data_IF_078603734403
#
_entry.id   IF_078603734403
#
_cell.length_a   1.000
_cell.length_b   1.000
_cell.length_c   1.000
_cell.angle_alpha   90.00
_cell.angle_beta   90.00
_cell.angle_gamma   90.00
#
_symmetry.space_group_name_H-M   'P 1'
#
loop_
_entity.id
_entity.type
_entity.pdbx_description
1 polymer ?
#
# COMPACT_ATOMS: atom_id res chain seq x y z
N UNK A 1 -0.50 -37.98 -63.39
CA UNK A 1 -1.22 -36.59 -63.32
C UNK A 1 -1.89 -35.95 -61.79
N UNK A 2 -0.93 -35.72 -60.61
CA UNK A 2 -1.04 -35.73 -59.46
C UNK A 2 0.19 -35.07 -58.68
N UNK A 3 1.13 -34.81 -59.75
CA UNK A 3 1.94 -34.24 -59.05
C UNK A 3 2.26 -32.78 -58.98
N UNK A 4 1.01 -32.27 -59.62
CA UNK A 4 1.55 -30.62 -59.92
C UNK A 4 0.28 -29.82 -59.16
N UNK A 5 -0.71 -30.93 -58.41
CA UNK A 5 -1.68 -29.79 -57.11
C UNK A 5 -1.30 -29.57 -56.52
N UNK A 6 -0.03 -30.19 -55.66
CA UNK A 6 0.68 -29.89 -54.24
C UNK A 6 1.55 -28.99 -54.23
N UNK A 7 2.32 -28.41 -55.65
CA UNK A 7 3.10 -27.07 -55.62
C UNK A 7 1.95 -26.10 -55.29
N UNK A 8 1.11 -25.67 -55.65
CA UNK A 8 0.17 -24.80 -55.05
C UNK A 8 -0.82 -24.37 -54.12
N UNK A 9 -1.20 -25.48 -53.65
CA UNK A 9 -1.17 -25.64 -52.35
C UNK A 9 -0.35 -25.40 -51.08
N UNK A 10 0.80 -25.37 -51.10
CA UNK A 10 1.85 -25.12 -50.04
C UNK A 10 2.79 -23.75 -50.75
N UNK A 11 2.25 -23.16 -51.53
CA UNK A 11 2.74 -21.93 -51.42
C UNK A 11 1.70 -21.04 -51.38
N UNK A 12 0.69 -20.94 -51.14
CA UNK A 12 -0.36 -20.52 -50.60
C UNK A 12 -0.28 -20.60 -49.31
N UNK A 13 -0.01 -21.14 -48.81
CA UNK A 13 -0.03 -21.31 -47.22
C UNK A 13 0.99 -20.44 -46.31
N UNK A 14 1.99 -20.10 -47.51
CA UNK A 14 3.56 -19.77 -46.57
C UNK A 14 3.48 -18.25 -46.69
N UNK A 15 2.09 -17.69 -47.28
CA UNK A 15 1.72 -15.98 -47.52
C UNK A 15 1.03 -15.36 -46.52
N UNK A 16 0.55 -16.07 -45.17
CA UNK A 16 -0.23 -15.87 -44.37
C UNK A 16 0.15 -16.37 -42.72
N UNK A 17 1.38 -16.28 -42.46
CA UNK A 17 2.60 -16.25 -41.40
C UNK A 17 2.94 -14.33 -41.05
N UNK A 18 2.44 -14.20 -40.34
CA UNK A 18 3.29 -13.05 -39.79
C UNK A 18 3.17 -11.59 -40.92
N UNK A 19 2.80 -10.35 -41.57
CA UNK A 19 2.92 -9.00 -41.51
C UNK A 19 3.13 -8.31 -40.37
N UNK A 20 4.38 -8.78 -39.64
CA UNK A 20 4.69 -7.73 -38.33
C UNK A 20 5.32 -6.31 -39.86
N UNK A 21 5.04 -5.65 -39.32
CA UNK A 21 4.95 -4.36 -40.21
C UNK A 21 6.52 -3.60 -39.27
N UNK A 22 7.95 -4.48 -39.61
CA UNK A 22 8.97 -3.26 -39.04
C UNK A 22 9.22 -1.91 -39.53
N UNK A 23 8.31 -1.36 -39.34
CA UNK A 23 9.03 0.15 -39.16
C UNK A 23 10.44 0.37 -38.72
N UNK A 24 11.39 0.23 -39.63
CA UNK A 24 12.63 1.15 -39.29
C UNK A 24 12.88 2.80 -39.89
N UNK A 25 12.74 3.45 -38.61
CA UNK A 25 13.05 4.41 -38.82
C UNK A 25 14.76 4.96 -39.67
N UNK A 26 14.28 5.47 -40.67
CA UNK A 26 15.13 6.44 -41.64
C UNK A 26 16.01 7.29 -41.30
N UNK A 27 15.62 7.59 -39.62
CA UNK A 27 16.49 8.74 -38.91
C UNK A 27 17.53 7.58 -38.12
N UNK A 28 18.81 7.28 -38.56
CA UNK A 28 19.73 6.45 -37.79
C UNK A 28 19.99 7.09 -36.72
N UNK A 29 19.32 7.10 -36.05
CA UNK A 29 19.48 7.29 -34.31
C UNK A 29 19.13 6.01 -33.80
N UNK A 30 20.01 5.34 -32.70
CA UNK A 30 19.36 4.19 -31.99
C UNK A 30 19.03 4.65 -31.12
N UNK A 31 17.23 3.76 -31.42
CA UNK A 31 16.01 3.57 -30.40
C UNK A 31 16.83 3.27 -29.28
N UNK A 32 17.15 3.81 -27.85
CA UNK A 32 17.41 3.22 -26.78
C UNK A 32 16.54 2.19 -26.57
N UNK A 33 17.08 1.08 -26.09
CA UNK A 33 16.10 0.13 -25.86
C UNK A 33 15.20 0.11 -24.50
N UNK A 34 15.80 0.90 -23.62
CA UNK A 34 14.89 1.39 -22.05
C UNK A 34 14.54 2.36 -22.24
N UNK A 35 13.45 2.99 -21.66
CA UNK A 35 13.54 4.36 -21.12
C UNK A 35 14.01 4.32 -19.51
N UNK A 36 14.69 5.43 -18.98
CA UNK A 36 14.97 5.46 -17.67
C UNK A 36 13.91 5.17 -16.54
N UNK A 37 14.76 4.18 -15.54
CA UNK A 37 13.49 3.56 -14.60
C UNK A 37 12.58 5.08 -14.22
N UNK A 38 11.57 5.48 -14.12
CA UNK A 38 10.82 6.96 -13.58
C UNK A 38 9.38 6.45 -12.61
N UNK A 39 9.72 7.26 -11.44
CA UNK A 39 8.78 6.78 -10.52
C UNK A 39 7.25 6.83 -11.04
N UNK A 40 6.55 5.70 -10.18
CA UNK A 40 5.05 5.67 -10.37
C UNK A 40 4.18 7.31 -10.73
N UNK A 41 4.72 7.81 -9.79
CA UNK A 41 4.47 9.23 -9.57
C UNK A 41 4.19 10.06 -10.90
N UNK A 42 5.51 10.65 -10.87
CA UNK A 42 6.00 10.88 -12.44
C UNK A 42 5.26 10.57 -13.87
N UNK A 43 5.53 9.06 -13.45
CA UNK A 43 4.08 8.65 -14.82
C UNK A 43 2.97 8.15 -15.18
N UNK A 44 2.04 8.19 -13.39
CA UNK A 44 0.66 9.10 -13.46
C UNK A 44 0.52 10.33 -14.03
N UNK A 45 1.46 11.26 -13.75
CA UNK A 45 0.88 12.46 -13.73
C UNK A 45 0.90 12.87 -15.55
N UNK A 46 2.65 12.23 -16.01
CA UNK A 46 2.69 12.04 -17.26
C UNK A 46 1.02 11.35 -18.07
N UNK A 47 0.82 10.13 -17.42
CA UNK A 47 -0.23 9.80 -18.32
C UNK A 47 -1.91 10.55 -18.44
N UNK A 48 -1.97 11.03 -17.02
CA UNK A 48 -2.99 12.16 -16.79
C UNK A 48 -2.80 13.43 -17.60
N UNK A 49 -1.94 14.03 -18.37
CA UNK A 49 -1.94 14.73 -19.16
C UNK A 49 -2.00 14.20 -20.70
N UNK A 50 -1.46 13.12 -20.79
CA UNK A 50 -2.17 13.03 -22.21
C UNK A 50 -3.31 12.01 -22.30
N UNK A 51 -4.18 11.75 -21.22
CA UNK A 51 -5.25 11.41 -21.09
C UNK A 51 -6.56 12.69 -20.91
N UNK A 52 -5.85 13.69 -20.87
CA UNK A 52 -6.58 14.99 -20.34
C UNK A 52 -6.68 15.61 -21.82
N UNK A 53 -5.79 15.71 -22.52
CA UNK A 53 -5.26 15.89 -24.24
C UNK A 53 -6.14 14.87 -24.97
N UNK A 54 -6.15 13.91 -24.75
CA UNK A 54 -7.09 12.75 -25.25
C UNK A 54 -8.57 12.98 -25.14
N UNK A 55 -8.66 13.81 -24.03
CA UNK A 55 -9.84 13.47 -23.19
C UNK A 55 -10.68 15.11 -24.42
N UNK A 56 -9.89 16.00 -24.50
CA UNK A 56 -10.51 17.03 -25.47
C UNK A 56 -10.98 16.84 -27.22
N UNK A 57 -10.23 15.37 -27.64
CA UNK A 57 -10.35 15.09 -28.93
C UNK A 57 -11.00 13.38 -28.88
N UNK A 58 -12.10 13.43 -27.80
CA UNK A 58 -13.28 12.52 -27.51
C UNK A 58 -13.38 11.53 -26.90
N UNK A 59 -12.27 11.54 -26.17
CA UNK A 59 -11.63 10.00 -25.06
C UNK A 59 -12.86 10.58 -24.22
N UNK A 60 -13.21 9.57 -23.18
CA UNK A 60 -14.28 9.58 -22.23
C UNK A 60 -13.23 8.89 -20.95
N UNK A 61 -13.48 9.47 -19.84
CA UNK A 61 -12.69 9.71 -18.90
C UNK A 61 -13.53 9.06 -17.87
N UNK A 62 -15.02 9.05 -17.79
CA UNK A 62 -15.56 8.94 -16.58
C UNK A 62 -15.23 6.90 -16.19
N UNK A 63 -14.42 7.32 -14.53
CA UNK A 63 -13.95 6.12 -14.19
C UNK A 63 -15.54 5.03 -13.67
N UNK A 64 -15.27 3.75 -14.30
CA UNK A 64 -16.29 2.81 -13.63
C UNK A 64 -16.00 2.44 -12.27
N UNK A 65 -16.32 1.26 -11.67
CA UNK A 65 -16.34 0.91 -9.86
C UNK A 65 -14.72 -0.16 -10.80
N UNK A 66 -14.50 -0.66 -11.23
CA UNK A 66 -12.91 -1.30 -11.76
C UNK A 66 -11.93 -0.20 -11.85
N UNK A 67 -11.93 0.52 -12.43
CA UNK A 67 -10.61 0.97 -12.35
C UNK A 67 -10.99 2.21 -11.37
N UNK A 68 -11.44 2.59 -10.23
CA UNK A 68 -10.91 2.88 -9.02
C UNK A 68 -10.60 1.71 -8.00
N UNK A 69 -10.99 0.52 -8.09
CA UNK A 69 -10.38 -0.52 -7.31
C UNK A 69 -8.89 -0.77 -8.05
N UNK A 70 -8.83 -0.68 -9.07
CA UNK A 70 -7.18 -0.83 -9.82
C UNK A 70 -6.16 0.61 -9.05
N UNK A 71 -7.29 1.23 -9.24
CA UNK A 71 -6.12 2.86 -8.60
C UNK A 71 -6.21 2.92 -7.47
N UNK A 72 -6.93 2.39 -6.35
CA UNK A 72 -6.98 2.09 -5.10
C UNK A 72 -5.24 0.96 -4.79
N UNK A 73 -6.09 -0.30 -5.69
CA UNK A 73 -5.05 -0.94 -5.54
C UNK A 73 -3.35 -0.62 -5.64
N UNK A 74 -3.09 0.03 -7.04
CA UNK A 74 -2.13 0.48 -7.64
C UNK A 74 -1.21 1.94 -6.23
N UNK A 75 -2.51 2.46 -5.94
CA UNK A 75 -2.42 3.74 -4.43
C UNK A 75 -1.66 3.03 -3.25
N UNK A 76 -1.96 2.26 -2.72
CA UNK A 76 -1.92 1.53 -1.51
C UNK A 76 -0.81 0.34 -2.21
N UNK A 77 -0.31 -0.36 -3.06
CA UNK A 77 1.21 -1.00 -3.30
C UNK A 77 2.25 0.12 -3.12
N UNK A 78 1.93 1.24 -3.97
CA UNK A 78 2.93 2.54 -3.58
C UNK A 78 3.22 3.07 -2.92
N UNK A 79 2.19 2.94 -1.76
CA UNK A 79 2.15 3.90 -0.53
C UNK A 79 3.03 2.47 0.57
N UNK A 80 2.45 0.86 0.46
CA UNK A 80 3.78 0.12 1.20
C UNK A 80 5.39 -0.01 0.50
N UNK A 81 5.53 0.17 -0.66
CA UNK A 81 6.88 0.23 -1.44
C UNK A 81 7.02 0.90 -2.29
N UNK A 82 7.50 2.15 -2.39
CA UNK A 82 7.46 3.12 -3.69
C UNK A 82 8.58 2.57 -4.54
N UNK A 83 9.27 2.29 -4.05
CA UNK A 83 10.95 1.93 -5.35
C UNK A 83 10.18 0.34 -6.20
N UNK A 84 10.03 -0.45 -5.25
CA UNK A 84 9.56 -1.80 -6.03
C UNK A 84 8.47 -1.24 -6.47
N UNK A 85 7.54 -0.53 -6.36
CA UNK A 85 6.22 -0.55 -7.63
C UNK A 85 6.17 0.44 -8.69
N UNK A 86 7.15 1.61 -8.57
CA UNK A 86 7.99 2.14 -9.49
C UNK A 86 8.57 1.50 -10.09
N UNK A 87 9.05 0.38 -10.34
CA UNK A 87 9.79 -0.72 -11.17
C UNK A 87 9.05 -1.67 -11.69
N UNK A 88 8.00 -2.30 -10.93
CA UNK A 88 7.00 -3.11 -10.98
C UNK A 88 6.05 -2.56 -12.51
N UNK A 89 5.58 -1.39 -12.03
CA UNK A 89 4.63 -0.09 -12.94
C UNK A 89 5.86 -0.39 -14.63
N UNK A 90 6.23 -1.20 -14.99
CA UNK A 90 6.98 -0.78 -16.43
C UNK A 90 6.02 -0.36 -18.17
N UNK A 91 6.32 0.48 -18.72
CA UNK A 91 5.17 1.07 -20.01
C UNK A 91 4.30 0.20 -20.21
N UNK A 92 4.82 -1.29 -20.84
CA UNK A 92 3.68 -2.19 -21.09
C UNK A 92 2.53 -2.33 -20.29
N UNK A 93 3.21 -2.69 -18.91
CA UNK A 93 2.01 -2.31 -18.25
C UNK A 93 0.72 -1.90 -17.68
N UNK A 94 1.29 -0.42 -17.55
CA UNK A 94 1.00 0.87 -17.88
C UNK A 94 -0.61 1.32 -19.13
N UNK A 95 0.32 0.85 -19.82
CA UNK A 95 -0.24 0.70 -21.33
C UNK A 95 -2.05 -0.29 -21.62
N UNK A 96 -1.51 -1.39 -20.48
CA UNK A 96 -2.76 -2.62 -20.54
C UNK A 96 -3.80 -1.64 -19.18
N UNK A 97 -3.63 -0.82 -18.52
CA UNK A 97 -4.39 -0.10 -17.95
C UNK A 97 -5.30 0.91 -18.73
N UNK A 98 -6.75 1.03 -18.04
CA UNK A 98 -7.64 2.00 -18.34
C UNK A 98 -7.05 3.52 -18.28
N UNK A 99 -7.18 4.39 -19.16
CA UNK A 99 -6.96 5.72 -18.99
C UNK A 99 -7.56 6.43 -17.80
N UNK A 100 -9.12 6.07 -17.45
CA UNK A 100 -9.44 6.62 -16.59
C UNK A 100 -9.15 6.26 -15.01
N UNK A 101 -8.40 4.56 -14.83
CA UNK A 101 -8.14 4.47 -13.71
C UNK A 101 -6.72 4.79 -13.48
N UNK A 102 -5.55 5.30 -14.52
CA UNK A 102 -4.59 6.60 -13.95
C UNK A 102 -4.61 7.56 -13.79
N UNK A 103 -5.31 8.25 -14.37
CA UNK A 103 -6.05 9.86 -13.97
C UNK A 103 -6.33 9.82 -12.64
N UNK A 104 -7.43 8.38 -11.93
CA UNK A 104 -7.35 8.73 -10.45
C UNK A 104 -6.39 8.16 -10.08
N UNK A 105 -5.74 7.00 -10.36
CA UNK A 105 -4.58 6.81 -9.31
C UNK A 105 -3.35 8.44 -9.10
N UNK A 106 -3.38 8.89 -9.96
CA UNK A 106 -2.67 10.33 -10.45
C UNK A 106 -3.07 11.26 -9.02
N UNK A 107 -4.56 11.12 -9.13
CA UNK A 107 -5.52 12.45 -7.97
C UNK A 107 -5.00 11.72 -6.50
N UNK A 108 -5.11 10.40 -6.52
CA UNK A 108 -5.17 9.46 -4.81
C UNK A 108 -3.46 9.76 -4.81
N UNK A 109 -2.49 9.47 -5.61
CA UNK A 109 -1.38 9.73 -5.83
C UNK A 109 -0.87 11.30 -4.93
N UNK A 110 -1.58 12.30 -5.68
CA UNK A 110 -1.66 13.58 -5.30
C UNK A 110 -2.15 13.86 -3.84
N UNK A 111 -2.99 13.51 -3.57
CA UNK A 111 -3.93 13.45 -2.41
C UNK A 111 -3.26 12.86 -1.02
N UNK A 112 -2.61 11.28 -1.10
CA UNK A 112 -2.10 10.83 -0.02
C UNK A 112 -0.33 10.89 -0.36
N UNK A 113 0.18 11.47 -2.07
CA UNK A 113 1.58 11.21 -1.71
C UNK A 113 2.26 12.55 -1.42
N UNK A 114 1.91 13.78 -0.30
CA UNK A 114 2.41 13.81 0.32
C UNK A 114 2.90 13.44 1.55
N UNK A 115 4.00 12.92 1.26
CA UNK A 115 5.03 12.20 1.89
C UNK A 115 4.73 12.94 3.38
N UNK A 116 4.33 11.05 3.99
CA UNK A 116 3.90 10.79 5.38
C UNK A 116 4.79 11.96 6.05
N UNK A 117 3.94 12.59 6.77
CA UNK A 117 4.37 14.40 6.89
C UNK A 117 5.27 14.18 8.18
N UNK A 118 6.89 14.40 7.46
CA UNK A 118 8.38 14.35 8.51
C UNK A 118 8.10 14.90 9.54
N UNK A 119 7.38 16.19 9.25
CA UNK A 119 7.74 16.97 10.72
C UNK A 119 6.05 17.83 11.10
N UNK A 120 6.40 17.30 12.72
CA UNK A 120 5.25 17.57 13.19
C UNK A 120 4.91 19.12 12.94
N UNK A 121 5.33 19.96 12.68
CA UNK A 121 5.28 21.42 12.51
C UNK A 121 4.38 21.70 11.61
N UNK A 122 5.04 21.07 9.94
CA UNK A 122 3.79 20.97 8.92
C UNK A 122 2.64 20.23 9.20
N UNK A 123 2.34 19.38 9.93
CA UNK A 123 1.03 18.95 10.37
C UNK A 123 -0.01 19.70 10.77
N UNK A 124 0.91 20.29 12.03
CA UNK A 124 0.46 21.35 12.56
C UNK A 124 -0.30 22.63 12.19
N UNK A 125 0.85 23.02 11.08
CA UNK A 125 -0.17 24.14 9.71
C UNK A 125 -0.78 23.58 8.96
N UNK A 126 -1.02 22.30 8.65
CA UNK A 126 -1.86 21.70 7.69
C UNK A 126 -3.18 21.47 8.54
N UNK A 127 -3.56 21.20 9.51
CA UNK A 127 -4.77 21.30 10.58
C UNK A 127 -5.04 22.48 10.94
N UNK A 128 -4.36 23.14 11.23
CA UNK A 128 -4.93 24.83 11.37
C UNK A 128 -5.66 25.34 10.18
N UNK A 129 -4.71 25.28 9.34
CA UNK A 129 -5.62 25.85 7.83
C UNK A 129 -6.88 25.29 7.22
N UNK A 130 -6.77 24.00 7.64
CA UNK A 130 -7.90 23.24 7.49
C UNK A 130 -9.17 23.46 8.87
N UNK A 131 -9.11 23.74 10.07
CA UNK A 131 -9.79 24.28 10.85
C UNK A 131 -10.30 25.33 10.38
N UNK A 132 -9.13 26.39 9.93
CA UNK A 132 -9.43 27.85 9.24
C UNK A 132 -10.54 28.12 8.83
N UNK A 133 -10.50 26.95 7.47
CA UNK A 133 -11.25 26.91 6.72
C UNK A 133 -12.85 25.75 7.06
N UNK A 134 -12.63 25.27 7.92
CA UNK A 134 -14.31 24.93 8.42
C UNK A 134 -15.20 25.91 9.47
N UNK A 135 -14.21 27.23 9.63
CA UNK A 135 -15.30 28.20 10.64
C UNK A 135 -15.67 28.79 9.59
N UNK A 136 -16.08 28.43 7.71
CA UNK A 136 -16.76 29.66 7.43
C UNK A 136 -17.91 28.39 7.47
N UNK A 137 -17.91 27.31 7.60
CA UNK A 137 -18.76 26.35 7.15
C UNK A 137 -20.45 26.49 7.69
N UNK A 138 -21.28 26.25 6.63
CA UNK A 138 -22.72 26.59 6.83
C UNK A 138 -23.17 25.88 8.45
N UNK A 139 -22.89 24.76 8.71
CA UNK A 139 -23.54 24.47 9.84
C UNK A 139 -22.51 24.75 11.28
N UNK A 140 -23.56 25.25 12.06
CA UNK A 140 -22.90 26.21 13.35
C UNK A 140 -22.08 25.05 14.17
N UNK A 141 -22.78 24.06 14.00
CA UNK A 141 -21.92 22.68 15.34
C UNK A 141 -20.69 22.78 14.52
N UNK A 142 -20.17 22.63 13.47
CA UNK A 142 -18.96 22.29 12.68
C UNK A 142 -18.01 23.52 13.57
N UNK A 143 -18.75 24.87 12.51
CA UNK A 143 -17.81 26.04 13.05
C UNK A 143 -17.67 26.03 14.63
N UNK A 144 -18.51 25.64 15.45
CA UNK A 144 -18.14 25.95 17.06
C UNK A 144 -17.13 25.09 17.21
N UNK A 145 -17.31 24.11 16.64
CA UNK A 145 -16.06 22.66 17.00
C UNK A 145 -14.67 22.62 16.32
N UNK A 146 -14.79 23.87 15.15
CA UNK A 146 -13.41 23.64 14.65
C UNK A 146 -12.78 25.33 15.84
N UNK A 147 -13.63 26.09 15.82
CA UNK A 147 -13.04 27.18 17.00
C UNK A 147 -12.53 26.39 18.04
N UNK A 148 -13.06 25.62 18.73
CA UNK A 148 -12.72 24.47 19.87
C UNK A 148 -11.53 24.08 19.63
N UNK A 149 -11.37 23.49 18.43
CA UNK A 149 -10.07 22.73 18.53
C UNK A 149 -9.01 23.94 18.20
N UNK A 150 -9.31 24.58 17.52
CA UNK A 150 -8.18 25.94 17.19
C UNK A 150 -7.70 26.72 18.25
N UNK A 151 -8.35 26.36 19.33
CA UNK A 151 -8.26 27.11 20.40
C UNK A 151 -7.19 26.11 21.30
N UNK A 152 -7.35 25.03 21.18
CA UNK A 152 -6.50 23.33 21.66
C UNK A 152 -5.40 23.39 21.39
N UNK A 153 -5.56 23.48 19.79
CA UNK A 153 -3.80 23.04 19.05
C UNK A 153 -2.96 24.45 19.18
N UNK A 154 -3.58 25.61 19.13
CA UNK A 154 -2.40 26.80 19.07
C UNK A 154 -1.88 27.36 20.56
N UNK A 155 -1.01 27.39 20.26
CA UNK A 155 0.22 28.06 21.69
C UNK A 155 -0.27 29.05 22.32
N UNK A 156 -1.85 29.76 21.83
CA UNK A 156 -2.04 30.79 22.22
C UNK A 156 -3.03 30.97 24.12
N UNK A 157 -3.27 29.30 24.13
CA UNK A 157 -3.51 28.69 25.70
C UNK A 157 -4.89 29.36 26.12
N UNK A 158 -5.57 29.33 25.01
CA UNK A 158 -6.99 30.34 25.59
C UNK A 158 -8.22 29.35 26.14
N UNK A 159 -7.59 28.08 26.34
CA UNK A 159 -8.76 26.66 26.83
C UNK A 159 -7.55 26.12 28.07
N UNK A 160 -8.20 26.53 29.08
CA UNK A 160 -6.92 25.64 30.07
C UNK A 160 -7.96 24.28 30.61
N UNK A 161 -7.63 23.38 30.23
CA UNK A 161 -8.13 21.99 30.62
C UNK A 161 -7.49 21.88 31.79
N UNK A 162 -8.64 21.59 33.48
CA UNK A 162 -8.47 21.23 34.56
C UNK A 162 -7.97 19.90 34.88
N UNK A 163 -6.45 19.21 35.14
CA UNK A 163 -5.95 18.25 35.76
C UNK A 163 -5.96 18.22 36.82
N UNK A 164 -7.00 17.08 37.53
CA UNK A 164 -6.98 17.27 38.78
C UNK A 164 -5.97 15.66 39.17
N UNK A 165 -4.58 16.16 39.67
CA UNK A 165 -3.82 14.44 40.39
C UNK A 165 -3.96 14.54 41.45
N UNK A 166 -4.65 13.13 41.35
CA UNK A 166 -4.82 12.39 42.74
C UNK A 166 -3.66 11.81 43.33
N UNK A 167 -2.88 12.22 44.13
CA UNK A 167 -1.48 11.44 44.57
C UNK A 167 -2.02 10.47 45.84
N UNK A 168 -2.25 9.27 45.22
CA UNK A 168 -2.79 8.20 46.02
C UNK A 168 -1.47 7.48 46.66
N UNK A 169 -1.26 8.01 47.49
CA UNK A 169 -0.09 7.02 48.45
C UNK A 169 -0.74 5.65 49.04
N UNK A 170 0.37 4.69 48.74
CA UNK A 170 0.01 3.21 48.44
C UNK A 170 0.66 2.75 49.44
N UNK A 171 0.05 2.35 50.73
CA UNK A 171 0.95 1.09 51.42
C UNK A 171 1.91 -0.05 51.08
N UNK A 172 3.20 0.12 51.89
CA UNK A 172 3.95 -1.11 51.09
C UNK A 172 3.38 -2.93 50.91
N UNK A 173 2.12 -2.29 51.67
CA UNK A 173 1.49 -4.22 51.69
C UNK A 173 0.63 -3.96 50.64
N UNK A 174 0.00 -3.20 49.83
CA UNK A 174 -0.66 -3.25 48.60
C UNK A 174 -0.24 -3.14 47.70
N UNK A 175 1.28 -2.63 47.62
CA UNK A 175 2.50 -2.75 46.41
C UNK A 175 3.18 -4.15 46.73
N UNK A 176 3.24 -4.52 47.34
CA UNK A 176 3.54 -6.14 47.21
C UNK A 176 2.69 -7.21 46.74
N UNK A 177 1.06 -6.82 47.10
CA UNK A 177 0.04 -7.87 46.42
C UNK A 177 0.13 -7.69 45.03
N UNK A 178 -0.10 -6.08 44.43
CA UNK A 178 -0.01 -5.74 43.25
C UNK A 178 1.00 -6.91 42.59
N UNK A 179 2.13 -6.63 43.17
CA UNK A 179 3.52 -6.87 42.50
C UNK A 179 3.38 -8.74 42.22
N UNK A 180 2.82 -8.83 43.34
CA UNK A 180 2.82 -10.39 43.38
C UNK A 180 1.53 -11.23 41.89
N UNK A 181 0.61 -9.95 42.10
CA UNK A 181 -0.60 -10.34 40.99
C UNK A 181 -0.44 -10.12 39.60
N UNK A 182 0.66 -9.11 39.60
CA UNK A 182 1.80 -9.27 37.80
C UNK A 182 2.69 -10.43 37.49
N UNK A 183 3.11 -10.63 39.01
CA UNK A 183 4.41 -11.98 38.70
C UNK A 183 3.28 -12.84 38.77
N UNK A 184 2.60 -13.38 38.87
CA UNK A 184 1.46 -14.36 38.84
C UNK A 184 0.90 -14.82 37.37
N UNK A 185 0.60 -13.34 37.05
CA UNK A 185 -0.10 -12.97 35.40
C UNK A 185 1.01 -13.20 34.62
N UNK A 186 2.34 -12.71 34.96
CA UNK A 186 3.48 -13.33 33.89
C UNK A 186 3.88 -14.66 33.61
N UNK A 187 3.82 -15.20 35.10
CA UNK A 187 4.18 -16.68 35.48
C UNK A 187 3.28 -17.59 34.59
N UNK A 188 1.84 -17.47 34.68
CA UNK A 188 0.64 -18.00 33.34
C UNK A 188 1.18 -17.58 32.19
N UNK A 189 1.51 -17.05 31.67
CA UNK A 189 1.92 -16.99 30.32
C UNK A 189 3.07 -17.76 29.77
N UNK A 190 3.86 -18.10 30.74
CA UNK A 190 5.29 -19.28 30.12
C UNK A 190 4.63 -20.47 30.23
N UNK A 191 3.49 -20.95 30.85
CA UNK A 191 3.08 -22.28 31.12
C UNK A 191 1.74 -22.30 30.12
N UNK A 192 1.53 -21.45 28.75
CA UNK A 192 1.02 -21.41 27.66
C UNK A 192 1.69 -23.23 26.86
N UNK A 193 1.27 -24.47 27.20
CA UNK A 193 1.70 -24.88 26.28
C UNK A 193 1.62 -24.40 24.81
N UNK A 194 3.06 -24.28 24.55
CA UNK A 194 3.23 -24.46 23.20
C UNK A 194 2.16 -25.25 22.10
N UNK A 195 1.77 -24.34 21.61
CA UNK A 195 0.78 -24.64 20.67
C UNK A 195 1.50 -26.20 19.27
N UNK A 196 1.29 -27.29 20.03
CA UNK A 196 1.61 -28.42 18.84
C UNK A 196 0.82 -28.40 17.80
N UNK A 197 1.50 -28.09 16.57
CA UNK A 197 0.83 -27.47 15.18
C UNK A 197 0.43 -29.38 14.75
N UNK A 198 -0.68 -30.05 15.18
CA UNK A 198 -0.99 -31.27 15.07
C UNK A 198 -1.24 -31.04 13.48
N UNK A 199 0.10 -32.05 12.60
CA UNK A 199 0.10 -32.52 11.33
C UNK A 199 -0.15 -33.92 11.20
N UNK A 200 -1.35 -34.10 10.45
CA UNK A 200 -2.05 -35.69 10.38
C UNK A 200 -1.11 -36.51 11.33
N UNK A 201 -1.72 -37.43 12.48
CA UNK A 201 -2.04 -38.91 12.46
C UNK A 201 -1.12 -39.75 12.84
N UNK A 202 -0.01 -39.36 13.14
CA UNK A 202 0.86 -40.08 14.32
C UNK A 202 2.13 -39.39 15.14
N UNK A 203 1.78 -39.27 16.23
CA UNK A 203 2.80 -38.74 17.24
C UNK A 203 3.97 -39.86 17.22
N UNK A 204 4.72 -39.00 16.46
CA UNK A 204 6.42 -39.36 16.56
C UNK A 204 7.03 -39.04 18.21
N UNK A 205 7.53 -40.02 18.67
CA UNK A 205 7.82 -40.08 20.04
C UNK A 205 9.86 -39.41 19.69
N UNK A 206 10.74 -38.73 19.43
CA UNK A 206 11.51 -37.97 18.80
C UNK A 206 12.41 -38.35 19.71
N UNK A 207 12.44 -38.99 21.12
CA UNK A 207 13.27 -39.77 21.70
C UNK A 207 13.66 -41.15 21.71
N UNK A 208 12.58 -42.10 21.15
CA UNK A 208 12.80 -43.08 20.36
C UNK A 208 13.74 -43.51 18.90
N UNK A 209 13.07 -42.25 18.32
CA UNK A 209 13.73 -42.01 17.16
C UNK A 209 15.49 -41.70 17.15
N UNK A 210 15.68 -41.26 18.26
CA UNK A 210 17.40 -40.97 18.23
C UNK A 210 18.17 -41.95 18.88
N UNK A 211 17.68 -42.96 19.45
CA UNK A 211 18.27 -44.23 20.11
C UNK A 211 18.87 -44.30 21.34
N UNK A 212 18.60 -43.10 22.41
CA UNK A 212 18.65 -42.87 23.35
C UNK A 212 18.06 -43.68 24.67
N UNK A 213 18.08 -44.88 24.71
CA UNK A 213 18.04 -45.65 26.13
C UNK A 213 18.18 -45.15 27.07
N UNK A 214 17.58 -44.95 27.54
CA UNK A 214 17.81 -44.52 29.49
C UNK A 214 18.60 -46.03 30.09
N UNK A 215 19.59 -45.40 30.31
CA UNK A 215 20.73 -45.98 31.41
C UNK A 215 20.27 -45.81 32.86
N UNK A 216 19.28 -46.53 33.09
CA UNK A 216 19.27 -47.11 34.30
C UNK A 216 20.50 -47.55 34.97
N UNK A 217 21.45 -46.40 35.79
CA UNK A 217 22.11 -46.37 37.02
C UNK A 217 21.09 -46.88 37.84
N UNK A 218 21.10 -48.18 38.41
CA UNK A 218 20.55 -48.32 40.06
C UNK A 218 21.79 -47.52 40.84
N UNK A 219 20.58 -47.11 41.62
CA UNK A 219 21.05 -46.35 43.30
C UNK A 219 19.69 -46.45 43.88
#
# INVERSE_FOLDING_TARGET
MESQTTCVKNFFVYILANMTITAEPEMGVELKPSLPEMDLKARAKASKNTAEELSKHGLDLNPDAEDKDVAAKLALAYAENPDSTSKKATTNKMAALTPASLVLTDNILKEFGQSVVKSAVHVRHLVTNKLLLETENPDPKVRIRALELLGKISDVGLFAEKSEVTITHQSTDDLRKKLKQKLENLVKVEDLPQETVVIDGESLNVDEELGLKDEQTDL
#
